data_IF_070456225844
#
_entry.id   IF_070456225844
#
_cell.length_a   1.000
_cell.length_b   1.000
_cell.length_c   1.000
_cell.angle_alpha   90.00
_cell.angle_beta   90.00
_cell.angle_gamma   90.00
#
_symmetry.space_group_name_H-M   'P 1'
#
loop_
_entity.id
_entity.type
_entity.pdbx_description
1 polymer ?
#
# COMPACT_ATOMS: atom_id res chain seq x y z
N UNK A 1 -12.72 27.92 12.52
CA UNK A 1 -11.79 27.63 10.94
C UNK A 1 -11.89 26.13 10.12
N UNK A 2 -12.52 26.30 9.04
CA UNK A 2 -12.95 25.33 8.74
C UNK A 2 -12.53 24.34 8.15
N UNK A 3 -12.20 23.73 8.37
CA UNK A 3 -11.37 21.97 7.65
C UNK A 3 -12.30 21.99 6.54
N UNK A 4 -11.20 22.46 5.23
CA UNK A 4 -12.00 21.45 3.79
C UNK A 4 -11.74 20.19 3.96
N UNK A 5 -13.38 19.56 3.27
CA UNK A 5 -13.46 18.34 2.98
C UNK A 5 -12.16 17.72 2.04
N UNK A 6 -11.46 16.48 2.63
CA UNK A 6 -10.95 15.21 1.68
C UNK A 6 -11.53 15.17 0.64
N UNK A 7 -12.14 15.57 -0.40
CA UNK A 7 -12.80 15.11 -1.18
C UNK A 7 -12.27 13.86 -1.70
N UNK A 8 -12.37 12.24 -1.70
CA UNK A 8 -11.85 11.35 -2.69
C UNK A 8 -13.08 11.21 -3.56
N UNK A 9 -12.13 11.47 -4.94
CA UNK A 9 -12.50 10.98 -6.12
C UNK A 9 -12.57 9.61 -6.54
N UNK A 10 -13.92 8.98 -5.97
CA UNK A 10 -13.97 7.64 -6.54
C UNK A 10 -14.41 8.06 -7.86
N UNK A 11 -13.77 7.52 -9.20
CA UNK A 11 -14.35 7.70 -10.50
C UNK A 11 -14.68 6.20 -10.95
N UNK A 12 -16.08 5.94 -10.81
CA UNK A 12 -16.63 5.09 -11.32
C UNK A 12 -16.51 5.07 -12.36
N UNK A 13 -15.68 3.98 -12.95
CA UNK A 13 -15.60 3.98 -14.18
C UNK A 13 -17.56 3.15 -14.96
N UNK A 14 -17.86 4.37 -15.43
CA UNK A 14 -19.05 3.66 -16.09
C UNK A 14 -19.52 2.58 -16.93
N UNK A 15 -19.76 1.69 -16.84
CA UNK A 15 -19.66 0.41 -17.34
C UNK A 15 -20.60 1.31 -19.04
N UNK A 16 -20.20 1.03 -20.06
CA UNK A 16 -20.60 1.76 -20.80
C UNK A 16 -21.32 0.19 -21.47
N UNK A 17 -22.37 -0.20 -21.28
CA UNK A 17 -22.87 -0.83 -21.51
C UNK A 17 -23.46 -0.62 -23.29
N UNK A 18 -22.83 -1.05 -23.88
CA UNK A 18 -23.27 -0.94 -25.51
C UNK A 18 -24.11 -2.11 -25.82
N UNK A 19 -25.36 -1.56 -25.89
CA UNK A 19 -26.24 -2.29 -26.46
C UNK A 19 -26.20 -1.85 -28.23
N UNK A 20 -26.13 -3.07 -28.56
CA UNK A 20 -25.54 -3.69 -29.65
C UNK A 20 -27.26 -3.84 -30.37
N UNK A 21 -28.19 -2.96 -30.66
CA UNK A 21 -29.61 -3.06 -31.19
C UNK A 21 -28.96 -2.94 -32.52
N UNK A 22 -28.55 -3.33 -33.64
CA UNK A 22 -28.81 -3.07 -35.30
C UNK A 22 -29.06 -4.95 -35.47
N UNK A 23 -30.58 -4.60 -35.34
CA UNK A 23 -31.51 -6.10 -36.15
C UNK A 23 -31.37 -5.13 -37.62
N UNK A 24 -30.45 -5.04 -38.57
CA UNK A 24 -31.09 -4.46 -39.66
C UNK A 24 -32.32 -5.73 -40.18
N UNK A 25 -33.23 -5.96 -40.41
CA UNK A 25 -34.30 -6.75 -41.10
C UNK A 25 -33.81 -6.17 -43.12
N UNK A 26 -33.12 -6.75 -42.99
CA UNK A 26 -33.45 -6.98 -44.69
C UNK A 26 -34.49 -7.21 -45.67
N UNK A 27 -35.60 -6.26 -45.59
CA UNK A 27 -36.65 -6.65 -46.08
C UNK A 27 -36.73 -6.55 -48.01
N UNK A 28 -36.47 -7.81 -48.45
CA UNK A 28 -36.76 -7.96 -50.26
C UNK A 28 -38.15 -7.48 -50.18
N UNK A 29 -37.93 -6.45 -50.52
CA UNK A 29 -39.55 -5.67 -51.36
C UNK A 29 -40.32 -5.03 -50.32
N UNK A 30 -39.80 -3.14 -50.62
CA UNK A 30 -40.83 -2.07 -50.93
C UNK A 30 -40.03 -1.13 -51.87
N UNK A 31 -40.53 -0.71 -52.76
CA UNK A 31 -40.32 0.10 -53.53
C UNK A 31 -39.60 1.41 -52.31
N UNK A 32 -38.61 1.73 -52.06
CA UNK A 32 -37.83 2.90 -51.90
C UNK A 32 -36.12 2.44 -51.77
N UNK A 33 -35.76 1.62 -52.41
CA UNK A 33 -34.27 0.91 -52.23
C UNK A 33 -33.39 1.05 -52.38
N UNK A 34 -32.66 2.19 -51.06
CA UNK A 34 -31.12 2.24 -50.97
C UNK A 34 -30.58 0.75 -50.78
N UNK A 35 -30.39 0.33 -51.70
CA UNK A 35 -29.57 -1.41 -51.70
C UNK A 35 -28.23 -0.46 -51.06
N UNK A 36 -28.06 -1.41 -50.47
CA UNK A 36 -27.09 -1.08 -49.23
C UNK A 36 -25.77 -2.59 -50.30
N UNK A 37 -24.70 -1.92 -50.93
CA UNK A 37 -23.72 -2.79 -51.36
C UNK A 37 -22.95 -3.72 -49.89
N UNK A 38 -22.60 -5.26 -50.49
CA UNK A 38 -22.40 -6.35 -49.62
C UNK A 38 -20.94 -5.47 -49.23
N UNK A 39 -20.01 -4.85 -50.14
CA UNK A 39 -18.63 -4.20 -49.16
C UNK A 39 -19.04 -3.14 -48.61
N UNK A 40 -20.06 -2.33 -48.73
CA UNK A 40 -20.69 -1.03 -48.06
C UNK A 40 -20.92 -2.06 -46.22
N UNK A 41 -21.66 -3.12 -46.57
CA UNK A 41 -21.82 -3.93 -45.26
C UNK A 41 -20.82 -4.30 -44.73
N UNK A 42 -20.04 -4.98 -45.39
CA UNK A 42 -18.52 -5.51 -44.93
C UNK A 42 -17.62 -4.44 -44.15
N UNK A 43 -17.45 -3.53 -44.93
CA UNK A 43 -16.85 -2.14 -44.43
C UNK A 43 -17.50 -2.23 -43.00
N UNK A 44 -19.22 -1.85 -42.83
CA UNK A 44 -19.05 -1.49 -41.67
C UNK A 44 -18.79 -1.76 -40.27
N UNK A 45 -18.29 -3.75 -40.34
CA UNK A 45 -18.45 -4.51 -39.21
C UNK A 45 -16.70 -4.60 -39.50
N UNK A 46 -15.87 -3.55 -40.65
CA UNK A 46 -14.74 -3.72 -40.06
C UNK A 46 -14.53 -2.56 -39.21
N UNK A 47 -14.93 -1.51 -39.38
CA UNK A 47 -14.91 -0.13 -38.29
C UNK A 47 -15.62 -0.57 -36.87
N UNK A 48 -16.62 -1.59 -37.11
CA UNK A 48 -16.82 -2.10 -35.51
C UNK A 48 -15.95 -2.61 -34.82
N UNK A 49 -15.53 -3.54 -35.56
CA UNK A 49 -13.76 -4.51 -34.88
C UNK A 49 -12.68 -3.61 -35.04
N UNK A 50 -12.45 -2.43 -35.49
CA UNK A 50 -11.60 -1.33 -35.27
C UNK A 50 -12.02 -0.37 -34.11
N UNK A 51 -13.04 0.04 -34.01
CA UNK A 51 -13.48 0.48 -33.04
C UNK A 51 -13.64 -0.43 -31.35
N UNK A 52 -13.75 -1.56 -31.14
CA UNK A 52 -13.54 -2.42 -30.20
C UNK A 52 -12.30 -2.98 -29.83
N UNK A 53 -11.27 -2.54 -30.88
CA UNK A 53 -9.74 -2.78 -30.79
C UNK A 53 -9.50 -1.29 -30.13
N UNK A 54 -9.62 -0.48 -30.29
CA UNK A 54 -9.60 1.02 -29.75
C UNK A 54 -9.85 1.36 -28.24
N UNK A 55 -11.53 1.00 -28.12
CA UNK A 55 -11.74 0.66 -26.49
C UNK A 55 -11.14 -0.11 -25.52
N UNK A 56 -10.76 -1.35 -26.28
CA UNK A 56 -9.76 -2.26 -25.06
C UNK A 56 -8.79 -1.26 -24.88
N UNK A 57 -7.68 -1.26 -26.14
CA UNK A 57 -6.79 -0.48 -25.77
C UNK A 57 -6.71 0.80 -24.93
N UNK A 58 -7.91 1.65 -24.92
CA UNK A 58 -7.77 2.72 -24.56
C UNK A 58 -8.21 2.15 -22.85
N UNK A 59 -9.24 0.98 -22.50
CA UNK A 59 -9.15 1.04 -21.23
C UNK A 59 -7.98 0.42 -20.72
N UNK A 60 -6.98 -0.07 -21.50
CA UNK A 60 -5.96 -0.59 -20.61
C UNK A 60 -4.61 0.15 -19.93
N UNK A 61 -4.56 1.54 -20.99
CA UNK A 61 -3.81 2.72 -20.96
C UNK A 61 -4.04 3.07 -20.29
N UNK A 62 -5.72 3.50 -19.81
CA UNK A 62 -6.05 4.34 -18.93
C UNK A 62 -6.27 3.52 -17.36
N UNK A 63 -6.07 2.01 -17.04
CA UNK A 63 -5.45 1.79 -15.81
C UNK A 63 -4.24 2.38 -15.89
N UNK A 64 -3.24 2.34 -16.72
CA UNK A 64 -2.20 2.63 -16.50
C UNK A 64 -1.74 3.76 -16.52
N UNK A 65 -2.20 4.90 -16.60
CA UNK A 65 -1.99 6.28 -16.22
C UNK A 65 -2.76 6.23 -15.06
N UNK A 66 -3.77 5.82 -14.91
CA UNK A 66 -4.37 5.54 -13.36
C UNK A 66 -3.33 4.99 -11.95
N UNK A 67 -2.94 4.01 -12.77
CA UNK A 67 -1.69 3.27 -11.60
C UNK A 67 -0.51 4.37 -11.38
N UNK A 68 -0.19 5.23 -12.72
CA UNK A 68 1.00 5.98 -12.62
C UNK A 68 0.67 7.37 -11.28
N UNK A 69 -0.43 7.61 -11.75
CA UNK A 69 -1.29 8.73 -11.05
C UNK A 69 -1.12 8.60 -9.80
N UNK A 70 -1.00 7.19 -9.42
CA UNK A 70 -1.28 7.25 -8.17
C UNK A 70 -0.22 7.12 -7.52
N UNK A 71 0.79 6.83 -7.94
CA UNK A 71 2.72 7.00 -7.76
C UNK A 71 2.87 8.20 -7.11
N UNK A 72 2.80 8.84 -8.41
CA UNK A 72 2.95 10.46 -8.55
C UNK A 72 2.43 11.42 -7.40
N UNK A 73 1.51 10.69 -6.59
CA UNK A 73 1.14 11.11 -5.38
C UNK A 73 1.73 10.99 -4.41
N UNK A 74 2.59 9.96 -4.02
CA UNK A 74 3.42 9.33 -3.11
C UNK A 74 5.03 10.06 -3.47
N UNK A 75 5.10 10.04 -4.71
CA UNK A 75 6.36 11.34 -5.07
C UNK A 75 6.16 12.58 -4.36
N UNK A 76 5.02 13.06 -4.44
CA UNK A 76 4.49 14.17 -3.68
C UNK A 76 4.58 14.47 -2.53
N UNK A 77 4.13 13.17 -1.82
CA UNK A 77 4.34 12.78 -0.08
C UNK A 77 5.79 12.94 0.15
N UNK A 78 6.95 12.18 -0.48
CA UNK A 78 8.21 12.20 -0.36
C UNK A 78 8.77 14.06 -0.29
N UNK A 79 8.42 14.17 -1.26
CA UNK A 79 8.75 15.74 -1.01
C UNK A 79 7.80 16.32 0.30
N UNK A 80 7.18 16.64 0.21
CA UNK A 80 6.44 17.38 1.35
C UNK A 80 7.32 16.78 3.08
N UNK A 81 7.88 15.35 2.92
CA UNK A 81 8.17 14.93 4.23
C UNK A 81 9.91 15.34 3.70
N UNK A 82 10.27 15.16 3.05
CA UNK A 82 12.12 16.08 3.03
C UNK A 82 12.02 17.28 3.31
N UNK A 83 10.69 18.12 2.91
CA UNK A 83 10.75 19.62 3.84
C UNK A 83 10.71 19.46 4.80
N UNK A 84 9.92 18.79 5.33
CA UNK A 84 9.58 18.36 7.40
C UNK A 84 10.81 18.00 8.10
N UNK A 85 11.51 17.48 7.92
CA UNK A 85 12.48 17.43 7.98
C UNK A 85 13.71 18.64 7.73
N UNK A 86 13.82 19.08 6.65
CA UNK A 86 14.89 20.39 6.86
C UNK A 86 14.28 21.80 7.78
N UNK A 87 12.76 21.86 7.70
CA UNK A 87 12.17 22.74 8.63
C UNK A 87 12.38 22.57 9.90
N UNK A 88 12.87 20.89 10.18
CA UNK A 88 12.30 20.48 11.55
C UNK A 88 14.29 20.65 11.86
N UNK A 89 15.15 20.33 10.97
CA UNK A 89 16.54 20.97 11.45
C UNK A 89 17.05 22.50 11.29
N UNK A 90 16.31 23.15 10.55
CA UNK A 90 16.58 24.52 10.29
C UNK A 90 15.86 25.55 11.99
N UNK A 91 14.79 25.01 12.33
CA UNK A 91 14.58 25.06 13.56
C UNK A 91 15.50 24.91 15.08
N UNK A 92 16.88 24.11 14.72
CA UNK A 92 17.55 24.11 15.68
C UNK A 92 18.54 24.68 15.84
N UNK A 93 18.64 25.72 14.87
CA UNK A 93 19.88 27.14 14.67
C UNK A 93 19.60 27.96 15.39
N UNK A 94 18.45 28.50 15.37
CA UNK A 94 17.98 29.33 16.59
C UNK A 94 18.00 28.89 18.35
N UNK A 95 17.89 27.81 18.22
CA UNK A 95 17.72 27.13 19.76
C UNK A 95 19.45 27.02 20.50
N UNK A 96 20.38 26.74 19.45
CA UNK A 96 22.04 26.59 19.86
C UNK A 96 22.57 28.16 19.72
N UNK A 97 21.74 29.05 19.22
CA UNK A 97 22.01 30.77 19.97
C UNK A 97 21.94 31.36 21.00
N UNK A 98 20.55 30.44 21.45
CA UNK A 98 20.35 30.72 23.09
C UNK A 98 20.75 31.46 24.32
N UNK A 99 21.85 30.07 24.48
CA UNK A 99 22.86 29.99 25.54
C UNK A 99 23.65 28.89 25.15
N UNK A 100 24.74 28.63 26.10
CA UNK A 100 25.62 27.45 26.38
C UNK A 100 25.12 26.10 26.54
N UNK A 101 23.90 25.87 27.21
CA UNK A 101 23.23 25.01 27.75
C UNK A 101 21.97 24.11 26.52
N UNK A 102 21.41 25.52 25.35
CA UNK A 102 20.39 25.25 24.48
C UNK A 102 21.83 24.76 23.68
N UNK A 103 23.01 25.15 23.29
CA UNK A 103 23.82 24.50 22.21
C UNK A 103 24.21 23.10 22.46
N UNK A 104 24.27 22.46 23.70
CA UNK A 104 25.13 21.65 24.12
C UNK A 104 24.14 20.48 24.11
N UNK A 105 22.23 20.81 24.77
CA UNK A 105 21.62 19.70 24.21
C UNK A 105 20.61 19.58 23.22
N UNK A 106 20.92 20.49 21.95
CA UNK A 106 20.43 20.86 20.31
C UNK A 106 21.92 19.76 19.74
N UNK A 107 23.06 19.91 20.32
CA UNK A 107 24.11 19.30 19.95
C UNK A 107 24.24 17.71 20.45
N UNK A 108 23.57 17.92 21.58
CA UNK A 108 23.59 16.24 22.25
C UNK A 108 22.49 15.08 21.07
N UNK A 109 21.56 15.75 21.02
CA UNK A 109 20.32 15.03 20.11
C UNK A 109 19.79 15.65 18.63
N UNK A 110 21.28 16.28 18.40
CA UNK A 110 21.16 16.46 17.10
C UNK A 110 21.09 15.02 15.80
N UNK A 111 22.07 14.05 16.53
CA UNK A 111 21.74 12.74 15.59
C UNK A 111 20.59 11.56 15.23
N UNK A 112 19.82 12.21 16.36
CA UNK A 112 18.52 11.61 16.63
C UNK A 112 17.27 12.45 15.29
N UNK A 113 17.56 13.75 14.51
CA UNK A 113 16.84 14.31 13.75
C UNK A 113 17.53 13.21 12.78
N UNK A 114 16.00 12.41 11.65
CA UNK A 114 16.21 11.17 10.68
C UNK A 114 16.92 12.33 9.50
N UNK A 115 17.74 11.19 8.71
CA UNK A 115 18.22 12.03 7.27
C UNK A 115 17.54 11.97 6.70
N UNK A 116 17.67 13.33 5.70
CA UNK A 116 16.80 13.58 4.75
C UNK A 116 17.01 12.38 3.09
N UNK A 117 18.27 12.61 3.11
CA UNK A 117 18.69 11.17 1.98
C UNK A 117 18.65 9.77 2.53
N UNK A 118 18.50 9.62 3.54
CA UNK A 118 17.83 7.94 3.69
C UNK A 118 16.17 7.73 3.49
N UNK A 119 15.53 8.94 4.02
CA UNK A 119 14.02 9.26 3.69
C UNK A 119 13.98 9.03 2.44
N UNK A 120 14.48 10.14 1.69
CA UNK A 120 14.14 9.69 0.05
C UNK A 120 14.54 8.55 -0.14
N UNK A 121 15.84 7.81 -0.41
CA UNK A 121 15.94 6.07 -0.70
C UNK A 121 15.22 5.96 -0.62
N UNK A 122 14.51 5.25 0.92
CA UNK A 122 13.45 4.95 1.21
C UNK A 122 12.22 4.53 0.92
N UNK A 123 11.66 5.81 0.77
CA UNK A 123 10.38 5.76 -0.61
C UNK A 123 10.98 5.77 -1.81
N UNK A 124 12.15 5.96 -2.14
CA UNK A 124 12.02 5.62 -3.88
C UNK A 124 12.58 4.06 -4.25
N UNK A 125 12.61 3.45 -3.27
CA UNK A 125 12.61 1.93 -3.21
C UNK A 125 11.05 1.08 -3.41
N UNK A 126 10.35 1.56 -2.20
CA UNK A 126 8.94 1.64 -2.39
C UNK A 126 8.23 2.14 -3.69
N UNK A 127 8.75 3.30 -4.00
CA UNK A 127 8.36 3.27 -5.79
C UNK A 127 8.70 2.69 -7.27
N UNK A 128 10.32 2.33 -6.83
CA UNK A 128 10.91 1.88 -7.99
C UNK A 128 10.25 0.23 -7.72
N UNK A 129 9.81 -0.49 -6.94
CA UNK A 129 9.28 -1.56 -6.41
C UNK A 129 7.68 -1.90 -7.00
N UNK A 130 7.28 -0.70 -6.98
CA UNK A 130 5.93 -0.39 -7.87
C UNK A 130 5.65 0.15 -9.33
N UNK A 131 6.66 0.31 -9.90
CA UNK A 131 6.85 1.10 -10.71
C UNK A 131 7.43 -0.05 -11.94
N UNK A 132 8.23 -1.12 -11.52
CA UNK A 132 8.07 -2.34 -11.85
C UNK A 132 7.14 -3.48 -11.96
N UNK A 133 6.08 -3.33 -11.44
CA UNK A 133 4.42 -4.27 -11.62
C UNK A 133 3.90 -3.63 -13.24
N UNK A 134 3.93 -2.41 -13.26
CA UNK A 134 3.57 -1.84 -14.68
C UNK A 134 3.84 -2.79 -15.86
N UNK A 135 4.37 -3.44 -15.51
CA UNK A 135 5.19 -4.74 -17.01
C UNK A 135 3.92 -5.40 -16.79
N UNK A 136 3.06 -6.13 -15.54
CA UNK A 136 2.24 -7.38 -15.35
C UNK A 136 1.25 -6.74 -15.46
N UNK A 137 0.52 -5.66 -14.79
CA UNK A 137 -0.38 -4.81 -14.83
C UNK A 137 -0.85 -4.65 -16.04
N UNK A 138 -1.94 -5.55 -16.82
CA UNK A 138 -2.69 -4.95 -18.17
C UNK A 138 -1.57 -5.68 -19.29
N UNK A 139 -0.85 -6.72 -18.74
CA UNK A 139 -0.68 -7.58 -19.66
C UNK A 139 -1.61 -8.73 -20.40
N UNK A 140 -2.03 -9.44 -19.97
CA UNK A 140 -2.85 -10.35 -20.05
C UNK A 140 -4.30 -9.61 -21.04
N UNK A 141 -4.95 -8.63 -20.66
CA UNK A 141 -5.70 -7.95 -21.44
C UNK A 141 -5.49 -7.45 -23.14
N UNK A 142 -4.40 -6.95 -22.83
CA UNK A 142 -3.12 -6.70 -23.60
C UNK A 142 -3.24 -7.64 -24.88
N UNK A 143 -2.72 -9.32 -24.22
CA UNK A 143 -2.91 -10.05 -24.75
C UNK A 143 -4.13 -10.39 -25.72
N UNK A 144 -5.28 -10.26 -25.00
CA UNK A 144 -6.49 -10.93 -25.50
C UNK A 144 -6.68 -9.82 -27.00
N UNK A 145 -6.74 -8.72 -26.85
CA UNK A 145 -6.64 -7.47 -27.73
C UNK A 145 -5.82 -7.72 -29.16
N UNK A 146 -4.47 -8.73 -28.68
CA UNK A 146 -3.67 -8.96 -30.05
C UNK A 146 -3.90 -10.01 -30.82
N UNK A 147 -5.09 -10.89 -29.88
CA UNK A 147 -5.28 -12.58 -30.85
C UNK A 147 -6.82 -11.83 -31.09
N UNK A 148 -7.18 -10.55 -30.95
CA UNK A 148 -8.74 -10.24 -31.92
C UNK A 148 -8.16 -9.26 -33.10
N UNK A 149 -6.99 -8.74 -33.09
CA UNK A 149 -6.55 -7.92 -33.65
C UNK A 149 -5.90 -8.42 -34.81
N UNK A 150 -5.14 -10.10 -34.26
CA UNK A 150 -4.86 -10.79 -35.32
C UNK A 150 -6.24 -11.48 -36.15
N UNK A 151 -7.13 -11.83 -35.17
CA UNK A 151 -8.29 -12.33 -36.17
C UNK A 151 -9.33 -11.56 -37.01
N UNK A 152 -9.61 -10.26 -36.57
CA UNK A 152 -9.71 -9.57 -37.35
C UNK A 152 -9.07 -9.03 -38.63
N UNK A 153 -7.77 -9.38 -38.53
CA UNK A 153 -7.04 -8.47 -39.76
C UNK A 153 -6.35 -9.18 -40.86
N UNK A 154 -6.91 -10.53 -40.55
CA UNK A 154 -6.32 -11.69 -40.86
C UNK A 154 -7.49 -12.85 -41.71
N UNK A 155 -7.94 -13.44 -40.65
CA UNK A 155 -8.63 -14.47 -40.52
C UNK A 155 -10.23 -14.00 -41.30
N UNK A 156 -10.96 -12.70 -40.82
CA UNK A 156 -11.77 -12.12 -41.42
C UNK A 156 -11.31 -11.59 -42.76
N UNK A 157 -10.59 -10.68 -42.74
CA UNK A 157 -10.03 -10.03 -43.81
C UNK A 157 -10.27 -11.13 -45.01
N UNK A 158 -9.68 -12.35 -44.70
CA UNK A 158 -9.29 -13.29 -46.30
C UNK A 158 -10.53 -14.13 -46.48
N UNK A 159 -11.57 -14.73 -45.03
CA UNK A 159 -12.74 -15.00 -45.25
C UNK A 159 -13.59 -14.11 -45.89
N UNK A 160 -14.10 -12.67 -45.31
CA UNK A 160 -14.81 -11.50 -46.32
C UNK A 160 -13.92 -11.30 -47.56
N UNK A 161 -13.40 -11.51 -48.00
CA UNK A 161 -12.50 -11.47 -49.73
C UNK A 161 -12.97 -12.56 -50.18
N UNK A 162 -12.91 -13.60 -49.96
CA UNK A 162 -13.09 -14.82 -50.26
C UNK A 162 -15.20 -15.29 -50.52
N UNK A 163 -15.79 -14.44 -49.41
CA UNK A 163 -16.96 -14.36 -49.97
C UNK A 163 -17.93 -13.34 -50.71
N UNK A 164 -16.71 -12.16 -51.06
CA UNK A 164 -17.21 -11.19 -51.86
C UNK A 164 -16.86 -11.79 -53.39
N UNK A 165 -15.61 -12.55 -53.28
CA UNK A 165 -15.49 -13.83 -54.82
C UNK A 165 -16.48 -15.06 -55.11
N UNK A 166 -17.52 -15.15 -54.50
CA UNK A 166 -18.34 -15.89 -54.51
C UNK A 166 -19.54 -15.62 -55.15
N UNK A 167 -19.33 -16.65 -56.42
CA UNK A 167 -20.65 -16.30 -57.72
C UNK A 167 -21.78 -16.74 -57.36
N UNK A 168 -22.49 -17.48 -56.47
CA UNK A 168 -23.55 -18.33 -56.04
C UNK A 168 -24.02 -17.69 -55.19
N UNK A 169 -23.54 -17.37 -53.97
CA UNK A 169 -24.39 -16.86 -52.68
C UNK A 169 -23.08 -15.99 -51.89
N UNK A 170 -23.18 -14.76 -52.44
CA UNK A 170 -22.00 -14.08 -51.69
C UNK A 170 -22.78 -13.63 -50.52
N UNK A 171 -23.60 -12.74 -50.48
CA UNK A 171 -24.51 -12.29 -49.10
C UNK A 171 -24.44 -13.79 -48.38
N UNK A 172 -24.91 -14.58 -48.01
CA UNK A 172 -25.01 -15.69 -47.06
C UNK A 172 -23.77 -16.07 -46.46
N UNK A 173 -22.39 -16.33 -47.66
CA UNK A 173 -21.21 -16.66 -47.26
C UNK A 173 -21.16 -15.27 -46.36
N UNK A 174 -21.20 -13.67 -46.77
CA UNK A 174 -20.58 -12.91 -45.72
C UNK A 174 -21.34 -12.70 -44.67
N UNK A 175 -22.57 -12.90 -44.64
CA UNK A 175 -23.97 -13.47 -43.04
C UNK A 175 -22.91 -14.38 -42.32
N UNK A 176 -22.26 -15.80 -42.55
CA UNK A 176 -22.28 -16.19 -41.56
C UNK A 176 -21.13 -16.61 -41.56
N UNK A 177 -20.04 -15.32 -41.89
CA UNK A 177 -18.47 -14.83 -41.80
C UNK A 177 -19.04 -14.02 -40.43
N UNK A 178 -19.97 -13.33 -40.68
CA UNK A 178 -19.89 -11.98 -40.04
C UNK A 178 -20.49 -12.60 -38.43
N UNK A 179 -21.49 -13.64 -38.33
CA UNK A 179 -21.54 -14.50 -37.50
C UNK A 179 -20.86 -14.94 -36.57
N UNK A 180 -19.80 -15.53 -37.27
CA UNK A 180 -19.06 -16.37 -36.78
C UNK A 180 -17.75 -15.13 -36.34
N UNK A 181 -17.35 -13.99 -36.93
CA UNK A 181 -16.60 -12.78 -36.49
C UNK A 181 -17.41 -12.34 -34.70
N UNK A 182 -18.68 -11.99 -35.26
CA UNK A 182 -19.38 -11.74 -33.62
C UNK A 182 -19.19 -12.26 -32.41
N UNK A 183 -19.38 -13.97 -32.73
CA UNK A 183 -19.51 -14.97 -31.79
C UNK A 183 -18.15 -15.11 -30.89
N UNK A 184 -16.89 -14.94 -31.74
CA UNK A 184 -15.60 -14.81 -31.61
C UNK A 184 -14.78 -13.33 -30.76
N UNK A 185 -15.31 -12.37 -31.05
CA UNK A 185 -15.96 -11.36 -30.44
C UNK A 185 -16.00 -10.93 -29.19
N UNK A 186 -17.84 -12.01 -29.21
CA UNK A 186 -18.28 -11.70 -27.77
C UNK A 186 -17.29 -12.62 -26.90
N UNK A 187 -16.77 -13.89 -26.74
CA UNK A 187 -15.93 -14.85 -26.25
C UNK A 187 -14.75 -14.09 -26.03
N UNK A 188 -14.22 -13.52 -26.61
CA UNK A 188 -12.78 -12.77 -26.03
C UNK A 188 -13.44 -11.36 -25.96
N UNK A 189 -14.37 -10.87 -25.58
CA UNK A 189 -15.09 -9.47 -25.18
C UNK A 189 -14.95 -9.94 -22.98
N UNK A 190 -15.61 -11.27 -22.90
CA UNK A 190 -16.08 -11.28 -22.10
C UNK A 190 -14.34 -11.79 -21.00
N UNK A 191 -13.88 -12.40 -21.38
CA UNK A 191 -11.83 -12.79 -21.47
C UNK A 191 -11.42 -11.66 -20.67
N UNK A 192 -11.58 -10.78 -21.86
CA UNK A 192 -10.79 -9.26 -21.58
C UNK A 192 -11.44 -8.82 -20.47
N UNK A 193 -12.97 -8.58 -20.51
CA UNK A 193 -13.22 -8.13 -19.33
C UNK A 193 -12.80 -8.79 -17.99
N UNK A 194 -12.70 -9.95 -17.85
CA UNK A 194 -12.48 -10.21 -16.73
C UNK A 194 -10.59 -10.68 -16.32
N UNK A 195 -10.01 -10.43 -17.61
CA UNK A 195 -8.55 -10.00 -17.28
C UNK A 195 -8.26 -8.59 -16.68
N UNK A 196 -9.13 -7.69 -17.05
CA UNK A 196 -8.81 -6.22 -16.57
C UNK A 196 -9.31 -6.28 -15.68
N UNK A 197 -10.65 -6.56 -14.86
CA UNK A 197 -10.89 -6.67 -13.56
C UNK A 197 -9.64 -7.17 -12.69
N UNK A 198 -9.10 -8.51 -13.45
CA UNK A 198 -7.92 -8.78 -12.41
C UNK A 198 -6.22 -8.15 -12.36
N UNK A 199 -6.04 -7.71 -13.44
CA UNK A 199 -5.39 -6.23 -13.99
C UNK A 199 -6.11 -5.30 -12.83
N UNK A 200 -6.83 -4.65 -12.65
CA UNK A 200 -7.16 -3.50 -12.18
C UNK A 200 -7.06 -3.93 -10.45
N UNK A 201 -7.61 -5.22 -10.12
CA UNK A 201 -7.34 -5.75 -8.53
C UNK A 201 -6.35 -5.81 -8.37
N UNK A 202 -5.18 -5.95 -9.06
CA UNK A 202 -3.51 -6.30 -8.99
C UNK A 202 -2.77 -4.90 -8.63
N UNK A 203 -3.60 -4.01 -10.02
CA UNK A 203 -2.90 -2.24 -9.51
C UNK A 203 -3.69 -2.07 -8.24
N UNK A 204 -4.91 -2.11 -7.76
CA UNK A 204 -4.76 -1.23 -6.03
C UNK A 204 -4.45 -2.11 -5.54
N UNK A 205 -3.73 -3.54 -5.38
CA UNK A 205 -3.09 -4.17 -4.65
C UNK A 205 -1.72 -3.66 -4.46
N UNK A 206 -0.96 -2.87 -5.35
CA UNK A 206 0.42 -2.97 -5.64
C UNK A 206 0.33 -1.04 -5.24
N UNK A 207 -0.94 -0.82 -5.61
CA UNK A 207 -1.18 1.21 -5.10
C UNK A 207 -1.21 0.64 -3.65
N UNK A 208 -1.91 0.33 -2.80
CA UNK A 208 -1.95 0.13 -1.60
C UNK A 208 -0.55 -0.41 -0.78
N UNK A 209 0.27 -1.36 -1.59
CA UNK A 209 1.90 -1.63 -0.55
C UNK A 209 2.38 -0.27 -1.03
N UNK A 210 2.54 0.39 -2.14
CA UNK A 210 3.53 1.45 -2.05
C UNK A 210 3.31 2.49 -1.10
N UNK A 211 1.80 2.38 -0.65
CA UNK A 211 1.21 3.93 0.45
C UNK A 211 1.34 3.72 1.53
N UNK A 212 1.39 1.88 1.70
CA UNK A 212 1.97 1.49 3.00
C UNK A 212 3.27 1.63 3.36
N UNK A 213 4.22 1.13 2.28
CA UNK A 213 5.73 1.07 2.54
C UNK A 213 6.30 3.17 2.94
N UNK A 214 5.49 4.00 2.16
CA UNK A 214 5.81 5.12 2.39
C UNK A 214 5.21 5.86 3.03
N UNK A 215 3.90 5.02 4.18
CA UNK A 215 3.57 6.13 5.16
C UNK A 215 3.94 5.63 6.34
N UNK A 216 5.01 4.34 6.08
CA UNK A 216 5.77 3.59 7.45
C UNK A 216 6.66 4.55 7.98
N UNK A 217 7.78 5.25 6.24
CA UNK A 217 8.95 6.20 6.67
C UNK A 217 8.13 7.52 7.01
N UNK A 218 7.09 7.91 6.78
CA UNK A 218 6.48 9.13 6.94
C UNK A 218 6.15 9.18 8.42
N UNK A 219 5.66 8.11 9.40
CA UNK A 219 4.84 7.66 10.59
C UNK A 219 6.74 7.81 11.59
N UNK A 220 7.65 6.86 10.87
CA UNK A 220 8.76 6.96 11.92
C UNK A 220 9.72 7.90 11.81
N UNK A 221 9.36 9.05 10.53
CA UNK A 221 10.23 10.05 10.66
C UNK A 221 9.63 10.80 11.36
N UNK A 222 8.07 11.18 11.49
CA UNK A 222 7.60 11.97 12.35
C UNK A 222 7.96 11.98 13.49
N UNK A 223 7.99 10.93 14.13
CA UNK A 223 7.85 9.75 15.42
C UNK A 223 9.65 10.43 15.78
N UNK A 224 10.63 10.12 14.82
CA UNK A 224 12.02 10.20 15.12
C UNK A 224 11.85 12.18 15.59
N UNK A 225 11.65 12.77 14.53
CA UNK A 225 11.26 14.20 14.68
C UNK A 225 10.83 14.42 16.32
N UNK A 226 9.70 14.27 16.51
CA UNK A 226 8.80 14.74 17.67
C UNK A 226 10.00 14.23 18.89
N UNK A 227 10.56 12.72 18.96
CA UNK A 227 11.46 12.26 19.82
C UNK A 227 12.30 13.28 20.26
N UNK A 228 12.90 13.87 18.70
CA UNK A 228 14.47 14.66 19.26
C UNK A 228 14.39 16.09 19.56
N UNK A 229 12.96 16.85 19.35
CA UNK A 229 12.55 17.63 19.98
C UNK A 229 12.36 18.39 20.93
N UNK A 230 11.53 17.14 21.83
CA UNK A 230 11.25 16.75 23.17
C UNK A 230 12.48 16.66 24.13
N UNK A 231 13.26 15.56 23.45
CA UNK A 231 14.72 15.22 24.36
C UNK A 231 15.57 16.94 24.26
N UNK A 232 15.68 17.44 23.43
CA UNK A 232 16.34 18.69 23.25
C UNK A 232 15.41 19.62 24.21
N UNK A 233 14.48 19.85 24.49
CA UNK A 233 13.35 20.78 25.23
C UNK A 233 13.59 20.53 26.61
N UNK A 234 13.44 19.32 27.15
CA UNK A 234 13.60 18.65 28.03
C UNK A 234 14.75 18.99 28.65
N UNK A 235 16.18 18.54 27.85
CA UNK A 235 17.09 19.15 28.31
C UNK A 235 17.42 20.60 28.61
N UNK A 236 16.80 21.51 27.45
CA UNK A 236 17.25 22.78 27.96
C UNK A 236 16.13 23.40 29.30
N UNK A 237 15.31 23.15 29.79
CA UNK A 237 14.81 23.11 31.11
C UNK A 237 15.74 22.40 32.20
N UNK A 238 15.96 21.09 32.18
CA UNK A 238 16.47 20.93 33.48
C UNK A 238 18.22 22.13 32.76
N UNK A 239 17.93 22.88 34.30
CA UNK A 239 19.64 23.05 34.94
C UNK A 239 20.28 22.09 35.53
N UNK A 240 19.62 21.07 35.60
CA UNK A 240 20.65 19.94 36.30
C UNK A 240 19.60 19.26 35.92
N UNK A 241 20.55 18.27 35.73
CA UNK A 241 20.68 16.31 35.32
C UNK A 241 18.82 16.24 35.32
N UNK A 242 18.37 15.95 33.79
CA UNK A 242 17.30 15.54 33.88
C UNK A 242 17.76 14.34 33.65
N UNK A 243 17.00 13.32 35.68
CA UNK A 243 17.33 12.00 35.42
C UNK A 243 17.47 11.44 34.30
N UNK A 244 19.04 11.07 34.24
CA UNK A 244 19.91 10.62 33.93
C UNK A 244 19.99 9.36 35.06
N UNK A 245 18.84 8.51 35.06
CA UNK A 245 19.20 7.45 36.06
C UNK A 245 20.27 6.48 35.97
N UNK A 246 21.62 6.99 36.09
CA UNK A 246 22.87 6.47 35.92
C UNK A 246 22.15 4.79 36.62
N UNK A 247 22.94 3.89 36.24
CA UNK A 247 22.44 2.90 36.67
C UNK A 247 23.61 2.48 38.07
N UNK A 248 22.46 2.50 38.87
CA UNK A 248 22.77 2.25 40.59
C UNK A 248 21.72 3.92 41.45
N UNK A 249 21.55 4.83 40.71
CA UNK A 249 20.24 5.44 41.39
C UNK A 249 19.37 5.01 41.64
N UNK A 250 19.03 4.42 42.83
CA UNK A 250 17.62 4.01 43.53
C UNK A 250 17.09 5.31 43.64
N UNK A 251 15.46 5.55 43.46
CA UNK A 251 14.52 6.60 43.84
C UNK A 251 14.32 6.05 45.23
N UNK A 252 15.00 6.49 46.33
CA UNK A 252 13.29 6.17 47.70
C UNK A 252 12.82 6.96 47.94
N UNK A 253 12.69 7.67 47.35
CA UNK A 253 10.77 8.42 47.67
C UNK A 253 10.27 8.53 45.62
N UNK A 254 9.10 7.67 46.23
CA UNK A 254 8.26 7.46 44.62
C UNK A 254 6.98 8.13 44.80
N UNK A 255 6.58 8.80 43.71
CA UNK A 255 5.18 9.14 43.41
C UNK A 255 5.04 8.63 42.31
N UNK A 256 3.42 7.77 42.56
CA UNK A 256 2.86 7.65 41.22
C UNK A 256 2.00 8.72 40.57
N UNK A 257 2.21 8.65 39.37
CA UNK A 257 1.13 10.57 38.89
C UNK A 257 0.67 9.68 38.02
N UNK A 258 -1.43 9.69 38.51
CA UNK A 258 -1.88 8.82 37.45
C UNK A 258 -2.40 9.49 35.97
N UNK A 259 -2.04 8.91 34.92
CA UNK A 259 -2.95 9.70 34.03
C UNK A 259 -4.13 10.43 33.94
N UNK A 260 -4.91 10.39 34.80
CA UNK A 260 -5.86 11.56 35.43
C UNK A 260 -5.59 12.48 35.92
N UNK A 261 -4.38 12.58 36.35
CA UNK A 261 -3.82 13.81 37.25
C UNK A 261 -3.19 14.79 36.27
N UNK A 262 -2.77 14.77 34.84
CA UNK A 262 -1.88 14.98 33.93
C UNK A 262 -3.39 15.85 32.98
N UNK A 263 -2.99 17.10 33.12
CA UNK A 263 -3.88 18.14 32.36
C UNK A 263 -3.38 18.70 30.88
N UNK A 264 -3.66 18.11 29.97
CA UNK A 264 -3.24 18.49 28.42
C UNK A 264 -2.87 19.75 28.23
N UNK A 265 -3.52 20.69 28.77
CA UNK A 265 -3.14 22.11 28.42
C UNK A 265 -2.52 22.70 29.54
N UNK A 266 -1.75 22.16 30.84
CA UNK A 266 -1.21 22.84 31.74
C UNK A 266 -0.42 21.10 32.17
N UNK A 267 0.85 21.11 32.23
CA UNK A 267 1.20 19.65 32.43
C UNK A 267 1.91 20.03 33.98
N UNK A 268 1.17 20.24 34.82
CA UNK A 268 1.60 20.60 36.21
C UNK A 268 0.99 19.52 36.98
N UNK A 269 1.49 18.83 38.34
CA UNK A 269 0.62 17.87 39.09
C UNK A 269 1.64 18.47 40.34
N UNK A 270 1.01 18.31 41.40
CA UNK A 270 1.22 18.61 42.67
C UNK A 270 2.27 17.87 43.18
N UNK A 271 3.45 18.19 43.43
CA UNK A 271 4.64 17.31 43.72
C UNK A 271 4.68 16.88 45.48
N UNK A 272 4.04 16.18 45.39
CA UNK A 272 4.55 15.85 47.39
C UNK A 272 5.59 15.51 47.53
N UNK A 273 6.38 15.31 47.03
CA UNK A 273 7.71 15.22 47.15
C UNK A 273 8.70 15.93 47.22
N UNK A 274 7.98 17.19 47.23
CA UNK A 274 9.05 18.75 47.11
C UNK A 274 9.94 18.54 48.81
N UNK A 275 10.99 19.04 48.57
CA UNK A 275 11.92 19.12 49.81
C UNK A 275 12.37 18.00 49.98
N UNK A 276 11.93 16.48 49.64
CA UNK A 276 12.76 15.44 49.57
C UNK A 276 13.89 14.88 48.93
N UNK A 277 15.16 14.18 49.16
CA UNK A 277 16.07 13.79 47.90
C UNK A 277 15.51 12.49 47.65
N UNK A 278 16.66 12.21 46.40
CA UNK A 278 16.56 10.77 45.71
C UNK A 278 15.04 10.22 45.41
N UNK A 279 14.01 11.72 44.83
CA UNK A 279 12.58 11.64 44.70
C UNK A 279 12.54 11.49 43.50
N UNK A 280 11.43 10.34 42.39
CA UNK A 280 10.81 10.52 41.32
C UNK A 280 9.61 9.95 41.40
N UNK A 281 9.13 10.73 40.30
CA UNK A 281 7.96 10.30 39.72
C UNK A 281 7.61 9.92 38.79
N UNK A 282 7.01 8.29 38.99
CA UNK A 282 7.01 7.41 37.67
C UNK A 282 5.24 7.50 37.04
N UNK A 283 4.91 7.65 36.09
CA UNK A 283 3.89 7.66 35.33
C UNK A 283 2.78 6.81 35.36
N UNK A 284 2.32 6.20 36.48
CA UNK A 284 1.54 4.55 36.60
C UNK A 284 0.50 4.81 35.19
N UNK A 285 1.02 3.42 34.63
CA UNK A 285 0.00 3.28 33.18
C UNK A 285 -1.48 2.18 34.11
N UNK A 286 -2.17 3.04 34.22
CA UNK A 286 -3.54 2.80 34.98
C UNK A 286 -3.54 2.20 36.16
N UNK A 287 -4.78 1.88 36.80
CA UNK A 287 -4.75 1.58 38.26
C UNK A 287 -4.34 0.26 38.92
N UNK A 288 -3.02 0.41 38.98
CA UNK A 288 -2.86 -1.01 39.93
C UNK A 288 -3.82 -0.85 41.27
N UNK A 289 -4.71 -1.71 41.92
CA UNK A 289 -5.38 -1.43 42.60
C UNK A 289 -4.49 -1.74 44.15
N UNK A 290 -4.57 -0.75 45.28
CA UNK A 290 -3.83 -0.98 46.82
C UNK A 290 -3.95 -2.16 47.37
N UNK A 291 -3.68 -3.37 47.26
CA UNK A 291 -3.19 -4.14 48.56
C UNK A 291 -2.33 -3.54 49.16
N UNK A 292 -2.82 -2.98 50.03
CA UNK A 292 -2.59 -2.53 51.61
C UNK A 292 -2.28 -4.18 52.32
N UNK A 293 -1.12 -4.33 53.29
CA UNK A 293 -0.94 -5.50 53.73
C UNK A 293 -1.50 -5.77 55.45
N UNK A 294 -2.28 -6.62 55.49
CA UNK A 294 -2.71 -6.86 56.89
C UNK A 294 -2.15 -7.73 57.00
N UNK A 295 -1.69 -7.61 58.48
CA UNK A 295 -0.42 -8.38 59.35
C UNK A 295 -1.58 -9.14 60.55
N UNK A 296 -0.55 -10.66 60.11
CA UNK A 296 -0.92 -11.55 61.85
C UNK A 296 -2.39 -11.81 62.09
N UNK A 297 -2.59 -13.57 61.85
CA UNK A 297 -2.81 -14.47 62.64
C UNK A 297 -3.32 -15.60 62.09
N UNK A 298 -2.58 -16.58 62.57
CA UNK A 298 -2.72 -18.14 62.87
C UNK A 298 -1.19 -18.61 62.22
N UNK A 299 -0.18 -18.93 63.44
CA UNK A 299 0.61 -19.68 63.74
C UNK A 299 -0.09 -21.09 64.19
N UNK A 300 0.01 -21.95 63.35
CA UNK A 300 0.45 -23.63 63.82
C UNK A 300 0.01 -24.83 62.42
N UNK A 301 1.07 -25.04 62.06
CA UNK A 301 1.06 -26.35 61.95
C UNK A 301 2.24 -26.52 61.02
N UNK A 302 3.36 -28.26 61.22
CA UNK A 302 4.31 -28.48 61.30
C UNK A 302 4.70 -28.43 59.58
N UNK A 303 6.00 -28.50 59.09
CA UNK A 303 6.49 -28.35 57.72
C UNK A 303 6.59 -30.16 57.38
N UNK A 304 6.53 -31.14 56.60
CA UNK A 304 7.15 -32.18 56.11
C UNK A 304 7.49 -31.89 54.53
N UNK A 305 9.04 -32.29 54.36
CA UNK A 305 9.53 -32.53 52.99
C UNK A 305 10.13 -33.79 52.94
N UNK A 306 10.77 -34.18 51.53
CA UNK A 306 10.90 -33.16 50.05
C UNK A 306 11.22 -34.31 49.12
N UNK A 307 11.02 -34.30 47.75
CA UNK A 307 12.28 -35.00 47.26
C UNK A 307 11.60 -34.96 45.30
N UNK A 308 11.60 -34.31 44.53
CA UNK A 308 12.62 -34.98 43.57
C UNK A 308 12.08 -35.88 43.03
N UNK A 309 11.76 -35.85 41.40
CA UNK A 309 12.10 -36.49 40.17
C UNK A 309 12.22 -36.08 39.12
N UNK A 310 13.91 -36.85 38.31
CA UNK A 310 14.70 -36.45 37.18
C UNK A 310 13.68 -37.54 36.37
N UNK A 311 13.65 -37.38 35.20
CA UNK A 311 13.61 -38.40 34.35
C UNK A 311 14.55 -38.20 32.83
N UNK A 312 15.62 -38.81 32.97
CA UNK A 312 16.45 -38.86 31.60
C UNK A 312 15.52 -40.42 31.11
N UNK A 313 15.54 -40.99 29.73
CA UNK A 313 15.60 -42.11 28.80
C UNK A 313 15.45 -41.85 27.89
N UNK A 314 16.34 -41.66 26.35
CA UNK A 314 16.94 -43.03 25.67
C UNK A 314 16.04 -44.27 25.25
N UNK A 315 15.79 -44.57 24.24
CA UNK A 315 16.91 -44.61 22.63
C UNK A 315 16.38 -45.56 22.06
N UNK A 316 16.58 -45.39 20.88
CA UNK A 316 16.25 -46.68 19.52
C UNK A 316 16.50 -45.74 18.26
N UNK A 317 17.43 -45.96 17.48
CA UNK A 317 17.20 -45.81 15.88
C UNK A 317 17.55 -47.31 15.59
N UNK A 318 17.92 -48.32 14.20
CA UNK A 318 18.41 -47.56 13.64
C UNK A 318 18.62 -47.40 12.30
N UNK A 319 19.41 -47.04 10.94
CA UNK A 319 19.69 -47.48 10.01
C UNK A 319 18.90 -47.00 8.72
N UNK A 320 19.18 -46.57 7.57
CA UNK A 320 21.08 -46.95 7.02
C UNK A 320 20.77 -45.84 5.46
N UNK A 321 21.96 -45.75 4.87
CA UNK A 321 21.54 -44.85 3.74
C UNK A 321 22.85 -44.03 3.57
N UNK A 322 23.71 -44.63 3.02
CA UNK A 322 24.82 -43.58 2.23
C UNK A 322 25.28 -43.27 1.04
N UNK A 323 26.12 -42.12 0.65
CA UNK A 323 26.86 -41.93 -0.01
C UNK A 323 26.53 -41.32 -1.05
N UNK A 324 26.92 -40.28 -2.60
CA UNK A 324 28.45 -39.96 -2.45
C UNK A 324 28.37 -38.71 -3.16
N UNK A 325 28.99 -37.80 -3.00
CA UNK A 325 29.63 -36.63 -3.93
C UNK A 325 31.04 -37.38 -4.33
N UNK A 326 31.02 -37.09 -5.59
CA UNK A 326 32.34 -36.81 -6.35
C UNK A 326 32.03 -37.09 -7.78
N UNK A 327 32.17 -36.02 -9.31
CA UNK A 327 33.71 -35.29 -8.72
C UNK A 327 33.79 -35.07 -11.03
N UNK A 328 33.97 -34.00 -11.21
CA UNK A 328 34.26 -33.59 -12.79
C UNK A 328 34.21 -34.95 -13.76
N UNK A 329 33.43 -34.42 -15.07
CA UNK A 329 34.34 -33.29 -15.94
C UNK A 329 33.29 -32.67 -16.90
#
# INVERSE_FOLDING_TARGET
>A
MSMSSGLIIIITLAKLALRVDAEITVDNSTSGNTSVSLEDYVESYRRQFTTYIEDHNNRVDALHKLYEKNLESVEIQKQFLLDRIRQAEEHLFPLELLNSQSKKCVSKYRNEMPNSGRAQSDISECLEAARYQLKEIGADPRRTVKILENYYSKIFEESATNCLAEVNTPFKCVEEEILSANEFTINNNLKFDEEMDNSEHQARTHIKAVFNCSFVIHFQTAMAIAEAKVNIELCMKSEDNYCACQDGHTCENLQHVRPSELNSENITISNSLYGKSKSCLLLAASPEEENKPKEEAAAKAKPESPKKDNRKEAAAAPTKGAKKKKKRT
#
